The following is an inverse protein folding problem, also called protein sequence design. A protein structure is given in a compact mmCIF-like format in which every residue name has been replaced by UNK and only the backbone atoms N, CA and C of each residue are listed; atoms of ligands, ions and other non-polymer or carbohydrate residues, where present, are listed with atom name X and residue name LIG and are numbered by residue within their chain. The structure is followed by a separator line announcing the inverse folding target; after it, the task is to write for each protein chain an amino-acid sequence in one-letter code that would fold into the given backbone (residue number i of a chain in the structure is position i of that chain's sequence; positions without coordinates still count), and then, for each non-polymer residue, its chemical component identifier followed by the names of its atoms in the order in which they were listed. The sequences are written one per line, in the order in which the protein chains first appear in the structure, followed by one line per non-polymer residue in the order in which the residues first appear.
data_IF_082507683888
#
_entry.id   IF_082507683888
#
_cell.length_a   1.000
_cell.length_b   1.000
_cell.length_c   1.000
_cell.angle_alpha   90.00
_cell.angle_beta   90.00
_cell.angle_gamma   90.00
#
_symmetry.space_group_name_H-M   'P 1'
#
loop_
_entity.id
_entity.type
_entity.pdbx_description
1 polymer ?
#
# COMPACT_ATOMS: atom_id res chain seq x y z
N UNK A 1 7.28 -26.97 -4.01
CA UNK A 1 5.92 -27.21 -3.16
C UNK A 1 4.57 -27.13 -3.54
N UNK A 2 3.63 -27.52 -3.05
CA UNK A 2 2.06 -27.11 -2.76
C UNK A 2 2.15 -25.83 -2.61
N UNK A 3 0.85 -25.09 -2.57
CA UNK A 3 0.31 -23.79 -2.08
C UNK A 3 0.21 -24.31 -0.46
N UNK A 4 -0.40 -25.48 -0.25
CA UNK A 4 -0.61 -25.27 1.12
C UNK A 4 0.89 -25.86 1.84
N UNK A 5 1.80 -26.39 1.59
CA UNK A 5 3.29 -26.45 2.30
C UNK A 5 3.80 -25.32 2.33
N UNK A 6 3.14 -24.27 1.41
CA UNK A 6 4.09 -23.27 0.86
C UNK A 6 3.29 -21.79 2.13
N UNK A 7 1.58 -22.50 2.53
CA UNK A 7 1.42 -21.34 3.26
C UNK A 7 1.54 -21.42 5.11
N UNK A 8 1.59 -22.66 4.94
CA UNK A 8 2.00 -23.48 6.27
C UNK A 8 3.22 -23.14 6.46
N UNK A 9 4.19 -23.02 5.60
CA UNK A 9 5.54 -22.91 6.16
C UNK A 9 6.02 -21.22 6.20
N UNK A 10 5.01 -20.41 5.70
CA UNK A 10 5.02 -18.61 5.39
C UNK A 10 4.71 -18.71 7.07
N UNK A 11 3.41 -19.19 7.76
CA UNK A 11 2.57 -19.38 8.98
C UNK A 11 3.58 -19.56 9.79
N UNK A 12 4.22 -20.57 9.40
CA UNK A 12 5.23 -21.15 10.54
C UNK A 12 6.44 -20.25 10.93
N UNK A 13 6.72 -19.69 10.24
CA UNK A 13 8.08 -18.24 10.12
C UNK A 13 7.42 -17.25 10.63
N UNK A 14 5.84 -16.90 10.11
CA UNK A 14 5.71 -15.56 10.95
C UNK A 14 5.07 -15.59 12.81
N UNK A 15 4.61 -17.21 12.91
CA UNK A 15 4.77 -17.24 14.81
C UNK A 15 5.74 -17.08 15.14
N UNK A 16 7.14 -18.25 14.55
CA UNK A 16 8.35 -18.11 15.58
C UNK A 16 8.71 -16.00 15.45
N UNK A 17 8.66 -15.61 14.71
CA UNK A 17 9.42 -13.80 14.29
C UNK A 17 8.82 -13.27 15.21
N UNK A 18 6.91 -13.43 15.14
CA UNK A 18 5.99 -12.80 16.01
C UNK A 18 6.49 -13.30 17.94
N UNK A 19 6.91 -14.55 18.12
CA UNK A 19 7.41 -15.15 19.34
C UNK A 19 8.63 -14.96 19.94
N UNK A 20 9.26 -15.08 18.91
CA UNK A 20 10.91 -15.34 19.52
C UNK A 20 11.59 -13.97 19.04
N UNK A 21 10.95 -13.02 18.22
CA UNK A 21 11.82 -11.72 17.60
C UNK A 21 11.61 -10.62 18.38
N UNK A 22 9.50 -10.31 18.82
CA UNK A 22 8.75 -9.43 18.75
C UNK A 22 8.10 -9.67 20.33
N UNK A 23 7.99 -8.67 20.45
CA UNK A 23 7.33 -8.31 21.64
C UNK A 23 5.94 -9.26 22.25
N UNK A 24 5.73 -10.01 23.58
CA UNK A 24 4.85 -10.73 23.57
C UNK A 24 2.96 -9.69 23.33
N UNK A 25 3.26 -8.84 23.29
CA UNK A 25 1.94 -7.41 22.82
C UNK A 25 2.06 -7.32 21.42
N UNK A 26 2.95 -7.91 20.74
CA UNK A 26 3.00 -7.39 19.26
C UNK A 26 1.55 -7.80 18.63
N UNK A 27 0.74 -6.95 18.19
CA UNK A 27 -0.26 -7.07 17.53
C UNK A 27 -0.50 -6.80 16.06
N UNK A 28 -1.03 -7.99 15.33
CA UNK A 28 -1.13 -7.63 13.84
C UNK A 28 -2.36 -6.83 13.78
N UNK A 29 -2.24 -5.57 13.34
CA UNK A 29 -3.35 -3.68 12.88
C UNK A 29 -3.18 -4.37 11.21
N UNK A 30 -2.67 -5.41 10.29
CA UNK A 30 -3.61 -5.11 9.37
C UNK A 30 -2.69 -6.28 8.77
N UNK A 31 -2.59 -7.44 7.59
CA UNK A 31 -2.45 -8.26 7.02
C UNK A 31 -2.81 -8.24 5.27
N UNK A 32 -1.88 -8.20 4.47
CA UNK A 32 -2.03 -8.37 3.00
C UNK A 32 -1.51 -9.83 2.44
N UNK A 33 -2.12 -10.75 1.80
CA UNK A 33 -1.40 -11.68 1.00
C UNK A 33 -1.55 -11.88 -0.04
N UNK A 34 -0.27 -11.91 -1.14
CA UNK A 34 0.10 -11.71 -2.46
C UNK A 34 -0.25 -13.70 -3.01
N UNK A 35 -1.01 -13.66 -3.94
CA UNK A 35 -1.23 -15.03 -4.05
C UNK A 35 -0.54 -15.09 -5.93
N UNK A 36 -0.35 -16.95 -6.16
CA UNK A 36 -0.45 -16.94 -7.51
C UNK A 36 -1.63 -16.76 -7.97
N UNK A 37 -2.49 -17.30 -7.66
CA UNK A 37 -4.11 -18.33 -8.04
C UNK A 37 -5.02 -17.79 -7.02
N UNK A 38 -5.79 -16.56 -6.85
CA UNK A 38 -6.49 -16.40 -5.79
C UNK A 38 -7.87 -17.18 -5.93
N UNK A 39 -8.22 -17.40 -6.85
CA UNK A 39 -9.17 -18.62 -7.08
C UNK A 39 -9.22 -19.63 -6.36
N UNK A 40 -7.94 -19.89 -6.92
CA UNK A 40 -7.73 -21.56 -5.97
C UNK A 40 -7.33 -21.41 -4.43
N UNK A 41 -6.43 -20.51 -3.77
CA UNK A 41 -6.06 -20.53 -3.04
C UNK A 41 -6.37 -19.59 -2.03
N UNK A 42 -7.50 -18.68 -2.02
CA UNK A 42 -8.17 -17.99 -0.96
C UNK A 42 -8.56 -18.56 0.21
N UNK A 43 -9.70 -19.83 -0.22
CA UNK A 43 -10.16 -20.38 0.68
C UNK A 43 -9.27 -21.21 1.75
N UNK A 44 -8.12 -21.66 1.55
CA UNK A 44 -7.30 -21.80 2.30
C UNK A 44 -6.05 -21.44 3.13
N UNK A 45 -6.39 -19.59 2.63
CA UNK A 45 -6.00 -18.53 3.18
C UNK A 45 -7.21 -18.59 4.54
N UNK A 46 -8.26 -18.50 3.83
CA UNK A 46 -9.32 -17.93 5.41
C UNK A 46 -9.69 -18.76 6.38
N UNK A 47 -9.47 -20.39 5.69
CA UNK A 47 -9.57 -21.53 6.59
C UNK A 47 -8.89 -21.41 8.30
N UNK A 48 -7.25 -20.83 7.83
CA UNK A 48 -6.61 -19.93 8.93
C UNK A 48 -6.47 -19.29 9.77
N UNK A 49 -7.19 -17.89 8.57
CA UNK A 49 -7.43 -16.60 8.85
C UNK A 49 -8.40 -16.93 10.29
N UNK A 50 -9.79 -17.42 9.92
CA UNK A 50 -11.15 -17.66 10.64
C UNK A 50 -10.05 -18.29 12.10
N UNK A 51 -9.54 -19.06 12.45
CA UNK A 51 -8.72 -19.31 13.61
C UNK A 51 -8.14 -17.92 14.36
N UNK A 52 -7.59 -17.28 13.37
CA UNK A 52 -6.40 -16.21 14.14
C UNK A 52 -7.41 -15.23 14.85
N UNK A 53 -7.23 -14.06 15.37
CA UNK A 53 -7.57 -13.35 16.42
C UNK A 53 -7.54 -11.74 14.97
N UNK A 54 -8.69 -11.47 14.93
CA UNK A 54 -9.18 -10.48 13.63
C UNK A 54 -8.28 -9.55 13.49
N UNK A 55 -7.92 -9.62 12.09
CA UNK A 55 -7.09 -8.47 11.73
C UNK A 55 -7.58 -8.33 10.30
N UNK A 56 -7.71 -6.89 9.65
CA UNK A 56 -8.21 -6.23 8.44
C UNK A 56 -7.43 -7.27 7.20
N UNK A 57 -8.06 -7.64 6.77
CA UNK A 57 -7.40 -8.85 5.63
C UNK A 57 -7.17 -8.20 4.26
N UNK A 58 -6.23 -8.44 3.63
CA UNK A 58 -6.00 -8.07 2.09
C UNK A 58 -5.96 -9.17 1.39
N UNK A 59 -6.45 -9.94 0.05
CA UNK A 59 -6.20 -10.91 -0.34
C UNK A 59 -5.98 -10.69 -1.57
N UNK A 60 -5.30 -10.66 -2.85
CA UNK A 60 -5.02 -10.30 -4.08
C UNK A 60 -3.88 -10.94 -4.69
N UNK A 61 -4.81 -11.19 -6.24
CA UNK A 61 -3.74 -12.05 -6.71
C UNK A 61 -2.49 -11.39 -7.61
N UNK A 62 -1.54 -11.21 -7.05
CA UNK A 62 -0.24 -10.63 -7.04
C UNK A 62 0.83 -11.55 -7.61
N UNK A 63 0.95 -12.26 -8.17
CA UNK A 63 2.05 -13.29 -8.12
C UNK A 63 3.42 -13.03 -7.45
N UNK A 64 3.66 -13.86 -6.54
CA UNK A 64 5.37 -12.90 -6.42
C UNK A 64 6.41 -14.22 -7.44
N UNK A 65 7.39 -13.28 -8.08
CA UNK A 65 8.19 -13.79 -9.19
C UNK A 65 9.43 -14.15 -8.73
N UNK A 66 9.72 -14.47 -7.31
CA UNK A 66 10.57 -15.36 -6.90
C UNK A 66 10.16 -16.62 -6.38
N UNK A 67 9.17 -17.42 -7.42
CA UNK A 67 8.88 -18.89 -7.51
C UNK A 67 8.02 -18.92 -6.53
N UNK A 68 7.74 -18.59 -5.74
CA UNK A 68 6.77 -18.79 -4.65
C UNK A 68 5.39 -18.17 -4.88
N UNK A 69 4.46 -19.29 -4.50
CA UNK A 69 2.97 -19.42 -4.76
C UNK A 69 2.46 -17.91 -4.10
N UNK A 70 3.11 -17.60 -2.60
CA UNK A 70 1.98 -17.25 -1.88
C UNK A 70 3.48 -16.11 -1.09
N UNK A 71 3.42 -14.74 -1.10
CA UNK A 71 4.21 -14.25 0.26
C UNK A 71 2.99 -12.95 1.07
N UNK A 72 3.39 -12.58 2.06
CA UNK A 72 2.65 -12.18 2.97
C UNK A 72 3.67 -10.70 3.41
N UNK A 73 2.37 -9.55 3.73
CA UNK A 73 2.95 -8.70 4.19
C UNK A 73 2.06 -8.32 5.81
N UNK A 74 2.48 -8.05 7.05
CA UNK A 74 2.15 -7.95 8.18
C UNK A 74 2.39 -6.51 8.77
N UNK A 75 1.62 -5.53 8.84
CA UNK A 75 1.96 -4.36 9.93
C UNK A 75 1.58 -4.28 11.27
N UNK A 76 2.63 -4.90 12.28
CA UNK A 76 2.49 -4.87 13.40
C UNK A 76 2.69 -4.25 14.46
N UNK A 77 2.17 -3.94 15.07
CA UNK A 77 2.37 -2.71 16.65
C UNK A 77 2.26 -3.29 17.80
N UNK A 78 3.37 -2.64 19.24
CA UNK A 78 2.95 -3.01 19.88
C UNK A 78 2.49 -1.97 20.87
N UNK A 79 1.92 -2.50 22.26
CA UNK A 79 1.92 -1.51 23.35
C UNK A 79 0.45 -0.45 23.05
N UNK A 80 -0.31 -1.34 21.84
CA UNK A 80 -1.59 -0.43 21.63
C UNK A 80 -2.73 -1.04 22.00
N UNK A 81 -3.98 -0.82 22.72
CA UNK A 81 -4.80 -1.08 22.74
C UNK A 81 -6.03 -1.27 21.49
N UNK A 82 -6.35 -2.56 21.50
CA UNK A 82 -7.28 -2.57 19.80
C UNK A 82 -8.29 -2.89 19.94
N UNK A 83 -9.30 -2.50 18.83
CA UNK A 83 -10.76 -2.52 19.02
C UNK A 83 -11.35 -2.76 17.54
N UNK A 84 -11.91 -3.63 17.23
CA UNK A 84 -12.49 -4.09 16.21
C UNK A 84 -14.02 -3.70 16.33
N UNK A 85 -14.38 -2.76 14.61
CA UNK A 85 -15.92 -2.56 14.11
C UNK A 85 -16.42 -3.11 13.49
N UNK A 86 -17.73 -3.25 13.62
CA UNK A 86 -18.79 -3.96 12.74
C UNK A 86 -18.70 -3.55 11.38
N UNK A 87 -17.89 -2.52 10.98
CA UNK A 87 -18.09 -2.07 9.34
C UNK A 87 -16.52 -2.68 9.37
N UNK A 88 -15.63 -3.47 10.05
CA UNK A 88 -14.63 -4.08 9.48
C UNK A 88 -13.83 -3.58 9.75
N UNK A 89 -13.36 -2.24 10.39
CA UNK A 89 -12.53 -1.45 10.92
C UNK A 89 -11.64 -2.41 11.76
N UNK A 90 -10.23 -2.10 12.15
CA UNK A 90 -10.06 -2.11 13.13
C UNK A 90 -9.05 -0.66 13.48
N UNK A 91 -8.99 -0.73 14.95
CA UNK A 91 -8.38 0.39 16.13
C UNK A 91 -7.41 -0.11 16.60
N UNK A 92 -6.10 0.80 16.53
CA UNK A 92 -5.10 1.01 17.52
C UNK A 92 -4.95 2.03 17.80
N UNK A 93 -4.60 2.30 19.68
CA UNK A 93 -4.54 3.15 19.91
C UNK A 93 -3.48 3.32 21.29
N UNK A 94 -2.67 4.65 20.84
CA UNK A 94 -1.74 4.58 21.59
C UNK A 94 -1.95 6.58 21.82
N UNK A 95 -1.26 6.97 23.29
CA UNK A 95 -0.96 7.97 23.35
C UNK A 95 -1.75 9.06 22.97
N UNK A 96 -2.91 9.03 22.49
CA UNK A 96 -4.55 9.58 22.07
C UNK A 96 -3.88 9.27 20.82
N UNK A 97 -3.57 8.70 20.15
CA UNK A 97 -3.73 8.61 18.44
C UNK A 97 -4.28 7.47 18.55
N UNK A 98 -5.29 7.54 17.22
CA UNK A 98 -6.57 6.27 17.04
C UNK A 98 -5.60 5.61 15.59
N UNK A 99 -5.25 4.81 15.14
CA UNK A 99 -5.12 4.11 13.87
C UNK A 99 -6.06 3.36 13.46
N UNK A 100 -6.40 3.80 12.58
CA UNK A 100 -8.13 2.96 11.51
C UNK A 100 -7.75 2.23 10.16
N UNK A 101 -7.54 0.79 10.70
CA UNK A 101 -7.17 0.14 9.31
C UNK A 101 -8.37 -0.68 9.08
N UNK A 102 -8.43 -0.53 7.51
CA UNK A 102 -9.46 -1.54 6.64
C UNK A 102 -8.63 -2.33 5.25
N UNK A 103 -8.73 -3.19 5.52
CA UNK A 103 -8.54 -4.40 4.51
C UNK A 103 -9.30 -5.11 3.48
N UNK A 104 -8.98 -5.19 2.11
CA UNK A 104 -9.80 -6.03 1.28
C UNK A 104 -11.29 -5.99 0.74
N UNK A 105 -11.52 -4.57 1.26
CA UNK A 105 -13.07 -3.92 0.57
C UNK A 105 -13.45 -3.73 -0.92
N UNK A 106 -14.24 -4.94 -0.90
CA UNK A 106 -15.06 -4.73 -2.30
C UNK A 106 -16.38 -4.92 -1.88
N UNK A 107 -16.66 -4.48 -3.37
CA UNK A 107 -18.47 -4.14 -3.90
C UNK A 107 -18.66 -5.29 -5.67
N UNK A 108 -19.92 -5.50 -5.78
CA UNK A 108 -20.12 -6.28 -7.07
C UNK A 108 -20.66 -5.34 -8.28
N UNK A 109 -20.54 -4.22 -7.94
CA UNK A 109 -21.45 -3.06 -8.46
C UNK A 109 -20.84 -3.71 -10.49
N UNK A 110 -21.81 -2.90 -11.21
CA UNK A 110 -21.83 -3.16 -12.56
C UNK A 110 -20.34 -2.63 -13.68
N UNK A 111 -19.65 -2.16 -12.75
CA UNK A 111 -18.32 -1.69 -13.66
C UNK A 111 -17.16 -1.04 -12.53
N UNK A 112 -16.10 -0.87 -12.90
CA UNK A 112 -15.01 -0.27 -12.02
C UNK A 112 -15.68 1.09 -11.62
N UNK A 113 -16.10 1.80 -12.23
CA UNK A 113 -16.49 3.00 -11.65
C UNK A 113 -17.31 3.22 -10.78
N UNK A 114 -18.34 2.29 -10.55
CA UNK A 114 -19.43 2.18 -9.74
C UNK A 114 -18.97 1.47 -8.04
N UNK A 115 -17.98 0.68 -8.37
CA UNK A 115 -17.52 -0.30 -7.53
C UNK A 115 -16.54 0.98 -6.83
N UNK A 116 -15.90 1.57 -7.48
CA UNK A 116 -14.64 2.46 -6.52
C UNK A 116 -15.58 3.48 -6.05
N UNK A 117 -17.04 4.26 -6.65
CA UNK A 117 -17.91 5.13 -6.03
C UNK A 117 -18.92 4.55 -4.80
N UNK A 118 -18.84 3.12 -4.71
CA UNK A 118 -19.83 2.86 -3.34
C UNK A 118 -18.37 2.38 -2.53
N UNK A 119 -17.49 1.70 -3.02
CA UNK A 119 -16.01 1.79 -1.82
C UNK A 119 -15.63 3.21 -1.09
N UNK A 120 -15.73 3.87 -1.97
CA UNK A 120 -15.21 5.33 -1.53
C UNK A 120 -16.17 6.02 -0.27
N UNK A 121 -17.35 5.81 -1.25
CA UNK A 121 -18.69 6.53 -0.08
C UNK A 121 -18.75 5.35 1.41
N UNK A 122 -18.97 3.98 0.88
CA UNK A 122 -18.59 3.22 2.22
C UNK A 122 -17.51 3.34 2.92
N UNK A 123 -16.12 3.51 2.71
CA UNK A 123 -15.36 4.01 3.64
C UNK A 123 -15.49 5.52 3.94
N UNK A 124 -15.91 6.26 3.18
CA UNK A 124 -16.56 7.97 4.19
C UNK A 124 -17.24 7.69 5.31
N UNK A 125 -18.45 6.54 5.23
CA UNK A 125 -19.48 6.29 6.24
C UNK A 125 -18.67 5.91 7.55
N UNK A 126 -17.39 4.70 7.17
CA UNK A 126 -17.26 4.04 8.06
C UNK A 126 -16.32 5.15 8.85
N UNK A 127 -15.70 6.04 8.24
CA UNK A 127 -14.96 7.22 9.08
C UNK A 127 -15.90 8.09 10.25
N UNK A 128 -16.81 8.58 8.71
CA UNK A 128 -17.90 9.46 9.51
C UNK A 128 -18.43 8.49 11.32
N UNK A 129 -18.49 7.40 11.40
CA UNK A 129 -18.87 6.56 12.12
C UNK A 129 -17.77 6.79 13.47
N UNK A 130 -16.43 6.75 13.41
CA UNK A 130 -15.19 6.76 13.86
C UNK A 130 -15.06 8.35 14.54
N UNK A 131 -16.18 9.26 13.67
CA UNK A 131 -15.82 10.77 13.79
C UNK A 131 -14.54 11.50 13.30
N UNK A 132 -14.05 10.49 12.20
CA UNK A 132 -13.36 11.27 11.50
C UNK A 132 -13.68 10.57 9.89
N UNK A 133 -12.57 11.83 8.93
CA UNK A 133 -12.99 12.47 7.57
C UNK A 133 -12.13 11.91 7.01
N UNK A 134 -12.26 11.49 5.74
CA UNK A 134 -11.34 11.40 4.64
C UNK A 134 -10.46 12.35 4.09
N UNK A 135 -11.05 13.84 4.57
CA UNK A 135 -9.99 15.08 3.73
C UNK A 135 -8.85 14.60 4.60
N UNK A 136 -9.79 14.74 5.97
CA UNK A 136 -8.52 15.55 7.85
C UNK A 136 -7.77 13.79 8.38
N UNK A 137 -8.47 12.89 7.99
CA UNK A 137 -7.37 11.92 8.56
C UNK A 137 -7.03 10.06 7.70
N UNK A 138 -7.09 10.16 6.28
CA UNK A 138 -7.05 9.31 5.67
C UNK A 138 -5.24 9.40 5.30
N UNK A 139 -4.82 8.79 5.40
CA UNK A 139 -3.64 9.11 5.46
C UNK A 139 -2.77 8.06 4.13
N UNK A 140 -3.45 6.52 3.65
CA UNK A 140 -2.92 6.16 2.76
C UNK A 140 -3.90 5.25 2.23
N UNK A 141 -4.44 4.86 0.74
CA UNK A 141 -5.08 3.59 -0.29
C UNK A 141 -4.52 3.29 -0.78
N UNK A 142 -4.93 1.97 -1.14
CA UNK A 142 -4.69 1.12 -1.95
C UNK A 142 -5.54 0.61 -2.59
N UNK A 143 -5.14 0.47 -4.00
CA UNK A 143 -6.73 0.15 -5.13
C UNK A 143 -5.87 -0.92 -6.13
N UNK A 144 -6.77 -2.23 -5.84
CA UNK A 144 -6.23 -3.73 -6.74
C UNK A 144 -7.27 -3.55 -7.78
N UNK A 145 -6.93 -3.53 -9.35
CA UNK A 145 -7.84 -3.12 -9.98
C UNK A 145 -7.54 -4.02 -11.06
N UNK A 146 -9.10 -5.21 -11.38
CA UNK A 146 -8.47 -6.32 -12.44
C UNK A 146 -8.47 -5.74 -13.65
N UNK A 147 -7.31 -6.32 -14.79
CA UNK A 147 -7.22 -6.38 -15.76
C UNK A 147 -7.44 -4.11 -15.73
N UNK A 148 -6.22 -3.78 -15.14
CA UNK A 148 -6.27 -2.65 -14.91
C UNK A 148 -5.94 -1.33 -16.47
N UNK A 149 -5.54 -2.00 -17.49
CA UNK A 149 -5.82 -1.45 -18.92
C UNK A 149 -7.02 -1.24 -19.59
N UNK A 150 -7.89 -1.73 -18.61
CA UNK A 150 -9.45 -1.53 -18.81
C UNK A 150 -10.55 -0.94 -18.15
N UNK A 151 -10.25 -1.12 -16.98
CA UNK A 151 -10.86 -1.12 -15.57
C UNK A 151 -9.93 0.46 -14.55
N UNK A 152 -9.19 1.06 -15.32
CA UNK A 152 -8.20 1.88 -14.56
C UNK A 152 -8.92 3.75 -15.32
N UNK A 153 -9.39 3.84 -15.93
CA UNK A 153 -10.48 4.66 -16.25
C UNK A 153 -11.42 5.28 -15.58
N UNK A 154 -12.35 3.74 -14.71
CA UNK A 154 -13.23 4.08 -14.02
C UNK A 154 -12.87 4.77 -12.69
N UNK A 155 -11.91 3.70 -12.31
CA UNK A 155 -11.32 3.93 -10.80
C UNK A 155 -11.28 5.54 -10.78
N UNK A 156 -10.36 6.33 -12.02
CA UNK A 156 -10.08 7.87 -11.99
C UNK A 156 -11.06 8.59 -12.16
N UNK A 157 -12.35 8.36 -12.51
CA UNK A 157 -13.12 8.97 -12.23
C UNK A 157 -14.13 9.18 -11.12
N UNK A 158 -14.05 8.05 -10.62
CA UNK A 158 -15.61 7.73 -9.41
C UNK A 158 -14.45 8.86 -8.52
N UNK A 159 -13.01 8.92 -8.06
CA UNK A 159 -11.96 9.19 -7.38
C UNK A 159 -12.18 10.85 -7.54
N UNK A 160 -12.27 11.43 -8.46
CA UNK A 160 -12.80 13.10 -8.72
C UNK A 160 -13.81 13.51 -8.54
N UNK A 161 -14.79 12.55 -8.24
CA UNK A 161 -16.35 12.77 -7.45
C UNK A 161 -15.53 12.93 -5.79
N UNK A 162 -15.33 12.09 -5.70
CA UNK A 162 -15.11 12.38 -4.35
C UNK A 162 -14.06 12.78 -3.17
N UNK A 163 -13.19 13.10 -3.83
CA UNK A 163 -11.95 13.49 -3.87
C UNK A 163 -12.19 14.77 -4.24
N UNK A 164 -13.29 15.94 -3.67
CA UNK A 164 -13.62 16.71 -4.41
C UNK A 164 -12.84 18.14 -3.63
N UNK A 165 -12.08 17.83 -2.41
CA UNK A 165 -11.23 19.23 -1.62
C UNK A 165 -10.07 19.21 -2.38
N UNK A 166 -9.64 20.71 -1.94
CA UNK A 166 -8.80 21.26 -2.68
C UNK A 166 -7.55 21.65 -2.75
N UNK A 167 -7.65 21.09 -1.15
CA UNK A 167 -6.11 21.77 -0.11
C UNK A 167 -5.57 20.49 -0.16
N UNK A 168 -5.56 18.80 -0.47
CA UNK A 168 -4.71 18.00 -0.60
C UNK A 168 -5.13 16.64 -0.61
N UNK A 169 -4.39 15.78 -1.53
CA UNK A 169 -4.96 14.44 -1.61
C UNK A 169 -4.06 13.36 -0.83
N UNK A 170 -4.89 11.96 -0.91
CA UNK A 170 -4.25 11.00 0.06
C UNK A 170 -3.11 10.10 -1.21
N UNK A 171 -2.47 10.16 0.23
CA UNK A 171 -1.52 8.94 -0.40
C UNK A 171 -1.65 7.70 -1.23
N UNK A 172 -1.71 7.43 -2.67
CA UNK A 172 -2.34 6.05 -2.62
C UNK A 172 -1.33 5.63 -3.98
N UNK A 173 -1.91 4.11 -4.07
CA UNK A 173 -1.44 2.99 -5.19
C UNK A 173 -2.29 2.75 -5.84
N UNK A 174 -2.35 2.89 -7.12
CA UNK A 174 -3.28 1.92 -7.45
C UNK A 174 -2.81 1.05 -9.13
N UNK A 175 -3.39 -0.07 -8.94
CA UNK A 175 -2.48 -1.45 -9.58
C UNK A 175 -2.74 -2.50 -9.75
N UNK A 176 -2.79 -3.18 -10.92
CA UNK A 176 -2.84 -4.62 -11.05
C UNK A 176 -3.46 -5.27 -9.96
N UNK A 177 -4.25 -5.64 -9.64
CA UNK A 177 -5.05 -7.16 -8.78
C UNK A 177 -5.95 -7.47 -9.09
N UNK A 178 -6.15 -9.03 -8.41
CA UNK A 178 -7.24 -9.66 -9.22
C UNK A 178 -8.06 -9.99 -7.89
N UNK A 179 -9.48 -10.03 -7.13
CA UNK A 179 -10.18 -10.88 -6.24
C UNK A 179 -10.37 -12.27 -7.01
N UNK A 180 -10.52 -13.16 -5.39
CA UNK A 180 -11.37 -14.73 -6.12
C UNK A 180 -12.30 -14.78 -6.95
N UNK A 181 -12.90 -13.59 -6.64
CA UNK A 181 -14.37 -13.17 -7.60
C UNK A 181 -14.00 -12.92 -9.00
N UNK A 182 -14.43 -12.99 -9.90
CA UNK A 182 -13.96 -12.50 -11.10
C UNK A 182 -15.12 -11.01 -11.26
N UNK A 183 -16.16 -11.07 -10.56
CA UNK A 183 -16.90 -9.76 -10.67
C UNK A 183 -16.77 -8.76 -10.03
N UNK A 184 -15.28 -8.98 -9.39
CA UNK A 184 -14.94 -7.69 -8.31
C UNK A 184 -13.75 -7.25 -9.03
N UNK A 185 -14.18 -6.14 -9.88
CA UNK A 185 -13.07 -5.42 -10.43
C UNK A 185 -12.39 -4.77 -9.67
N UNK A 186 -12.40 -4.49 -8.62
CA UNK A 186 -11.54 -3.10 -7.70
C UNK A 186 -11.66 -3.99 -6.21
N UNK A 187 -10.25 -3.59 -5.49
CA UNK A 187 -10.55 -3.93 -3.75
C UNK A 187 -9.90 -2.57 -3.34
N UNK A 188 -10.11 -2.49 -2.17
CA UNK A 188 -9.87 -1.31 -1.40
C UNK A 188 -9.11 -1.61 -0.06
N UNK A 189 -7.87 -1.22 0.16
CA UNK A 189 -7.19 -1.31 1.33
C UNK A 189 -7.33 0.16 1.91
N UNK A 190 -7.29 0.57 3.37
CA UNK A 190 -7.24 1.70 3.52
C UNK A 190 -6.50 1.76 5.12
N UNK A 191 -5.61 3.28 5.53
CA UNK A 191 -5.38 3.66 6.60
C UNK A 191 -5.95 4.98 6.94
N UNK A 192 -6.23 5.42 8.16
CA UNK A 192 -6.04 6.66 8.69
C UNK A 192 -5.95 6.69 10.54
N UNK A 193 -5.45 8.09 10.71
CA UNK A 193 -5.21 8.33 12.16
C UNK A 193 -5.60 9.58 12.54
N UNK A 194 -6.25 9.25 13.68
CA UNK A 194 -7.03 10.33 14.50
C UNK A 194 -6.24 11.04 15.48
N UNK A 195 -6.07 12.23 15.99
CA UNK A 195 -5.69 12.36 17.37
C UNK A 195 -4.17 13.09 16.71
N UNK A 196 -4.24 13.46 15.08
CA UNK A 196 -3.22 14.14 14.93
C UNK A 196 -3.27 15.88 15.39
N UNK A 197 -2.25 16.28 15.45
CA UNK A 197 -1.97 17.85 15.54
C UNK A 197 -1.65 18.47 14.19
N UNK A 198 -1.90 19.70 14.39
CA UNK A 198 -1.72 20.78 12.95
C UNK A 198 -0.26 20.12 13.11
N UNK A 199 0.68 20.06 11.59
CA UNK A 199 1.97 20.24 11.28
C UNK A 199 2.52 19.09 11.53
N UNK A 200 1.67 17.68 12.07
CA UNK A 200 2.18 16.21 11.82
C UNK A 200 2.08 16.04 10.80
N UNK A 201 1.66 16.24 10.01
CA UNK A 201 1.36 15.52 8.66
C UNK A 201 2.17 16.73 7.45
N UNK A 202 3.19 15.54 6.55
CA UNK A 202 3.46 16.82 5.62
C UNK A 202 3.37 15.65 4.29
N UNK A 203 2.85 16.00 3.41
CA UNK A 203 2.91 16.19 1.89
C UNK A 203 4.10 16.04 0.83
N UNK A 204 4.10 15.28 0.44
CA UNK A 204 5.61 15.42 -0.73
C UNK A 204 5.36 15.32 -1.79
N UNK A 205 6.48 15.96 -2.76
CA UNK A 205 6.10 16.21 -3.58
C UNK A 205 7.06 15.98 -4.98
N UNK A 206 8.13 16.25 -4.56
CA UNK A 206 9.58 16.07 -5.20
C UNK A 206 9.42 16.94 -6.99
N UNK A 207 9.26 18.01 -6.38
CA UNK A 207 8.74 19.13 -7.58
C UNK A 207 9.87 19.23 -8.79
N UNK A 208 11.28 18.75 -8.54
CA UNK A 208 12.58 18.46 -9.39
C UNK A 208 12.44 17.09 -10.45
N UNK A 209 11.80 16.63 -9.87
CA UNK A 209 11.78 15.32 -10.56
C UNK A 209 9.98 14.32 -10.59
N UNK A 210 8.97 14.77 -10.25
CA UNK A 210 7.91 14.72 -10.39
C UNK A 210 7.04 16.10 -10.51
N UNK A 211 5.88 15.86 -11.31
CA UNK A 211 4.73 17.06 -11.36
C UNK A 211 4.07 16.47 -10.18
N UNK A 212 2.88 17.71 -9.94
CA UNK A 212 1.52 17.64 -9.04
C UNK A 212 0.60 16.31 -10.04
N UNK A 213 -0.04 15.74 -9.73
CA UNK A 213 -0.85 14.76 -9.78
C UNK A 213 -2.06 14.88 -10.77
N UNK A 214 -2.80 15.61 -10.15
CA UNK A 214 -3.62 16.54 -10.94
C UNK A 214 -3.68 17.19 -12.13
N UNK A 215 -2.22 17.68 -12.60
CA UNK A 215 -1.69 18.23 -13.56
C UNK A 215 -2.16 16.81 -15.32
N UNK A 216 -1.98 16.07 -14.69
CA UNK A 216 -1.89 14.50 -15.50
C UNK A 216 -3.71 13.67 -15.27
N UNK A 217 -4.19 14.10 -14.35
CA UNK A 217 -6.15 14.29 -14.59
C UNK A 217 -5.69 12.91 -13.44
N UNK A 218 -5.11 12.73 -12.00
CA UNK A 218 -5.38 11.38 -11.10
C UNK A 218 -5.42 12.25 -9.56
N UNK A 219 -6.13 11.68 -8.48
CA UNK A 219 -6.28 12.70 -7.54
C UNK A 219 -5.27 12.08 -5.91
N UNK A 220 -3.93 12.19 -6.42
CA UNK A 220 -3.56 11.64 -5.20
C UNK A 220 -2.21 12.45 -4.61
N UNK A 221 -1.67 12.40 -3.33
CA UNK A 221 -0.25 12.77 -3.14
C UNK A 221 0.74 11.96 -3.53
N UNK A 222 2.15 11.86 -3.74
CA UNK A 222 3.32 11.27 -3.91
C UNK A 222 4.06 10.49 -2.65
N UNK A 223 2.87 10.74 -1.84
CA UNK A 223 3.57 10.63 -0.25
C UNK A 223 2.85 11.43 0.57
N UNK A 224 3.32 10.76 2.07
CA UNK A 224 2.43 11.59 3.08
C UNK A 224 3.67 11.20 4.02
N UNK A 225 4.15 11.87 4.89
CA UNK A 225 4.98 11.96 6.08
C UNK A 225 4.22 12.53 7.67
N UNK A 226 4.14 11.45 8.21
CA UNK A 226 3.81 11.15 9.71
C UNK A 226 4.85 11.78 10.95
N UNK A 227 4.40 12.69 11.33
CA UNK A 227 5.88 13.08 12.25
C UNK A 227 4.78 12.48 13.95
N UNK A 228 5.69 11.40 14.72
CA UNK A 228 5.43 11.88 15.96
C UNK A 228 6.29 11.82 16.87
N UNK A 229 6.75 11.63 18.47
CA UNK A 229 7.34 12.48 19.55
C UNK A 229 9.16 11.75 19.14
N UNK A 230 9.01 10.12 18.23
CA UNK A 230 9.80 9.26 18.83
C UNK A 230 10.37 8.54 17.54
N UNK A 231 9.38 9.25 16.51
CA UNK A 231 9.57 9.07 14.72
C UNK A 231 8.72 9.31 13.91
N UNK A 232 9.30 9.41 12.71
CA UNK A 232 8.36 9.70 11.46
C UNK A 232 7.88 9.04 10.55
N UNK A 233 6.91 8.43 10.06
CA UNK A 233 6.60 7.38 9.00
C UNK A 233 6.10 7.90 7.62
N UNK A 234 6.75 7.52 7.11
CA UNK A 234 6.55 7.83 5.34
C UNK A 234 6.07 6.91 4.57
N UNK A 235 5.20 7.39 4.12
CA UNK A 235 4.16 6.17 2.80
C UNK A 235 4.42 6.90 1.82
N UNK A 236 5.09 6.50 0.60
CA UNK A 236 5.78 6.59 -0.25
C UNK A 236 4.48 5.94 -1.47
N UNK A 237 3.57 6.87 -2.18
CA UNK A 237 2.62 6.03 -3.35
C UNK A 237 3.36 5.63 -4.44
N UNK A 238 2.76 4.81 -4.91
CA UNK A 238 3.34 4.01 -6.51
C UNK A 238 4.09 4.93 -7.38
N UNK A 239 5.45 4.72 -7.06
CA UNK A 239 6.03 5.92 -8.19
C UNK A 239 6.77 4.99 -9.12
N UNK A 240 6.86 5.46 -10.75
CA UNK A 240 7.26 4.72 -11.45
C UNK A 240 8.54 5.92 -12.44
N UNK A 241 8.84 5.29 -13.38
CA UNK A 241 9.93 6.48 -14.45
C UNK A 241 9.00 7.57 -15.05
N UNK A 242 8.91 8.63 -14.39
CA UNK A 242 8.40 9.60 -14.79
C UNK A 242 9.54 11.36 -14.11
N UNK A 243 8.92 11.66 -15.56
CA UNK A 243 9.42 13.29 -15.11
C UNK A 243 9.04 14.36 -14.49
N UNK A 244 8.88 15.82 -14.04
CA UNK A 244 8.06 16.68 -13.51
C UNK A 244 7.24 17.49 -14.78
N UNK A 245 7.58 16.73 -15.72
CA UNK A 245 5.99 16.94 -16.72
C UNK A 245 5.32 16.37 -16.71
N UNK A 246 5.30 14.66 -16.02
CA UNK A 246 4.37 13.93 -16.34
C UNK A 246 4.72 13.27 -17.75
N UNK A 247 5.87 12.97 -17.92
CA UNK A 247 6.43 12.71 -19.27
C UNK A 247 6.98 10.71 -18.57
N UNK A 248 6.80 9.83 -19.03
CA UNK A 248 7.16 8.60 -19.27
C UNK A 248 8.66 8.50 -19.72
N UNK A 249 10.12 8.53 -18.88
CA UNK A 249 11.39 8.47 -18.92
C UNK A 249 11.92 7.24 -19.59
N UNK A 250 12.62 7.01 -20.46
CA UNK A 250 13.62 5.60 -20.95
C UNK A 250 12.16 4.77 -21.64
N UNK A 251 11.28 4.69 -22.11
CA UNK A 251 10.19 3.76 -22.78
C UNK A 251 11.00 2.78 -22.95
N UNK A 252 10.65 1.48 -22.76
CA UNK A 252 11.26 0.43 -23.08
C UNK A 252 11.99 0.20 -22.67
N UNK A 253 13.18 0.46 -21.65
CA UNK A 253 14.27 0.08 -21.01
C UNK A 253 13.88 -0.22 -19.44
N UNK A 254 13.86 -1.44 -19.40
CA UNK A 254 13.33 -1.71 -17.91
C UNK A 254 14.78 -0.98 -16.65
N UNK A 255 15.68 -1.36 -16.87
CA UNK A 255 16.89 -0.89 -16.18
C UNK A 255 16.88 0.59 -15.53
N UNK A 256 16.77 1.50 -17.13
CA UNK A 256 16.70 2.57 -17.02
C UNK A 256 15.24 3.51 -15.92
N UNK A 257 14.38 2.61 -16.55
CA UNK A 257 12.84 3.04 -15.91
C UNK A 257 13.35 2.87 -13.76
N UNK A 258 14.20 1.41 -13.95
CA UNK A 258 14.40 1.09 -12.53
C UNK A 258 15.25 2.13 -11.87
N UNK A 259 16.06 2.85 -12.51
CA UNK A 259 16.65 3.51 -11.89
C UNK A 259 16.41 4.90 -11.61
N UNK A 260 15.66 5.07 -12.84
CA UNK A 260 14.19 6.83 -12.51
C UNK A 260 13.37 6.46 -11.32
N UNK A 261 13.03 5.56 -11.24
CA UNK A 261 11.83 4.72 -10.09
C UNK A 261 12.40 5.13 -9.31
N UNK A 262 13.49 4.58 -8.69
CA UNK A 262 14.18 4.99 -7.44
C UNK A 262 14.91 6.47 -7.18
N UNK A 263 15.80 6.87 -8.06
CA UNK A 263 15.85 8.41 -8.11
C UNK A 263 14.45 9.11 -7.64
N UNK A 264 13.65 8.93 -8.14
CA UNK A 264 12.03 9.69 -8.01
C UNK A 264 12.15 9.41 -6.43
N UNK A 265 11.99 7.91 -5.86
CA UNK A 265 11.54 7.66 -4.69
C UNK A 265 12.68 8.48 -3.46
N UNK A 266 14.04 8.48 -4.10
CA UNK A 266 15.11 8.99 -3.35
C UNK A 266 14.53 10.08 -2.90
N UNK A 267 14.17 11.19 -3.65
CA UNK A 267 14.10 12.72 -3.77
C UNK A 267 12.75 12.84 -3.11
N UNK A 268 11.77 11.94 -2.84
CA UNK A 268 10.33 11.99 -2.00
C UNK A 268 11.31 12.09 -0.46
N UNK A 269 11.73 10.44 -0.20
CA UNK A 269 12.24 10.10 1.01
C UNK A 269 12.93 11.16 1.88
N UNK A 270 13.78 11.71 0.81
CA UNK A 270 14.92 13.31 0.92
C UNK A 270 14.10 14.12 2.09
N UNK A 271 12.58 14.31 1.00
CA UNK A 271 12.00 15.83 1.64
C UNK A 271 11.27 15.32 2.97
N UNK A 272 11.24 13.89 3.55
CA UNK A 272 11.07 13.66 4.68
C UNK A 272 12.01 13.10 5.40
N UNK A 273 13.08 13.76 5.24
CA UNK A 273 14.39 13.40 6.35
C UNK A 273 14.74 11.87 6.30
N UNK A 274 14.36 11.11 5.50
CA UNK A 274 14.62 9.76 4.88
C UNK A 274 15.49 9.31 3.71
N UNK A 275 15.77 8.02 3.76
CA UNK A 275 16.90 7.83 2.57
C UNK A 275 16.20 6.29 2.47
N UNK A 276 16.48 5.79 1.46
CA UNK A 276 16.48 4.39 1.29
C UNK A 276 16.83 3.40 2.43
N UNK A 277 17.83 3.19 3.78
CA UNK A 277 18.42 2.83 3.90
C UNK A 277 17.08 2.56 5.25
N UNK A 278 16.43 3.38 5.33
CA UNK A 278 15.20 4.20 6.50
C UNK A 278 13.66 2.97 5.63
N UNK A 279 13.65 2.69 5.01
CA UNK A 279 12.71 1.76 4.12
C UNK A 279 12.65 0.39 4.75
N UNK A 280 11.25 0.18 5.74
CA UNK A 280 10.62 -0.91 6.83
C UNK A 280 10.31 -1.90 5.61
N UNK A 281 9.52 -1.60 4.14
CA UNK A 281 8.79 -2.26 3.54
C UNK A 281 8.52 -1.72 2.04
N UNK A 282 8.97 -2.50 1.16
CA UNK A 282 8.99 -1.82 -0.50
C UNK A 282 8.38 -3.25 -1.26
N UNK A 283 7.11 -2.95 -1.92
CA UNK A 283 6.64 -3.43 -3.26
C UNK A 283 7.09 -3.06 -4.42
N UNK A 284 7.29 -3.67 -5.41
CA UNK A 284 7.40 -3.36 -6.68
C UNK A 284 6.77 -4.42 -7.66
N UNK A 285 6.15 -3.62 -8.36
CA UNK A 285 4.97 -4.20 -9.45
C UNK A 285 5.87 -4.42 -10.83
N UNK A 286 5.69 -5.17 -11.20
CA UNK A 286 6.11 -5.74 -12.48
C UNK A 286 5.22 -5.74 -13.63
N UNK A 287 5.56 -5.38 -14.60
CA UNK A 287 4.26 -5.44 -15.80
C UNK A 287 4.41 -6.94 -16.95
N UNK A 288 5.36 -7.26 -16.93
CA UNK A 288 6.46 -8.43 -17.39
C UNK A 288 6.99 -9.21 -16.65
N UNK A 289 6.57 -10.23 -16.41
CA UNK A 289 7.71 -11.11 -15.95
C UNK A 289 9.03 -11.17 -16.64
N UNK A 290 9.29 -11.73 -17.32
CA UNK A 290 10.28 -11.58 -18.24
C UNK A 290 11.49 -10.54 -17.93
N UNK A 291 10.83 -9.80 -16.87
CA UNK A 291 11.94 -8.63 -16.58
C UNK A 291 12.44 -8.98 -15.33
N UNK A 292 11.89 -9.41 -14.63
CA UNK A 292 12.23 -9.94 -13.61
C UNK A 292 13.78 -10.47 -13.16
N UNK A 293 14.77 -11.41 -13.71
CA UNK A 293 15.95 -11.14 -13.53
C UNK A 293 16.77 -9.86 -13.77
N UNK A 294 16.54 -9.27 -14.64
CA UNK A 294 17.21 -8.28 -14.89
C UNK A 294 16.84 -6.64 -13.19
N UNK A 295 15.61 -7.19 -13.28
CA UNK A 295 15.16 -5.85 -11.87
C UNK A 295 15.83 -6.56 -10.83
N UNK A 296 15.35 -7.95 -10.18
CA UNK A 296 16.37 -8.12 -9.39
C UNK A 296 17.59 -8.20 -8.98
N UNK A 297 18.51 -8.57 -10.18
CA UNK A 297 19.45 -8.37 -9.82
C UNK A 297 20.67 -7.44 -9.82
N UNK A 298 19.83 -5.75 -10.26
CA UNK A 298 19.74 -4.34 -9.99
C UNK A 298 19.18 -4.26 -8.46
N UNK A 299 18.36 -4.46 -7.89
CA UNK A 299 17.91 -4.90 -6.70
C UNK A 299 19.10 -5.23 -5.61
N UNK A 300 20.19 -6.34 -6.14
CA UNK A 300 20.66 -7.47 -5.14
C UNK A 300 21.82 -5.95 -5.16
N UNK A 301 21.91 -5.91 -6.73
CA UNK A 301 23.31 -4.84 -6.64
C UNK A 301 23.16 -3.65 -5.90
N UNK A 302 22.35 -2.75 -5.57
CA UNK A 302 21.90 -1.37 -5.31
C UNK A 302 21.59 -1.50 -4.13
N UNK A 303 20.82 -2.31 -4.06
CA UNK A 303 19.78 -1.95 -2.53
C UNK A 303 19.64 -3.47 -1.79
N UNK A 304 20.71 -4.25 -1.13
CA UNK A 304 20.98 -5.43 -0.92
C UNK A 304 20.20 -5.87 0.46
N UNK A 305 20.12 -4.88 1.18
CA UNK A 305 19.55 -4.68 2.39
C UNK A 305 17.68 -4.44 2.50
N UNK A 306 17.46 -4.00 1.34
CA UNK A 306 15.89 -3.72 1.62
C UNK A 306 15.05 -4.74 1.78
N UNK A 307 14.11 -4.30 2.74
CA UNK A 307 12.49 -5.40 2.96
C UNK A 307 12.05 -5.52 1.18
N UNK A 308 11.97 -6.41 0.45
CA UNK A 308 11.49 -6.12 -0.73
C UNK A 308 11.00 -7.43 -0.70
N UNK A 309 9.66 -7.06 -1.90
CA UNK A 309 8.89 -8.01 -2.52
C UNK A 309 8.79 -7.61 -3.91
N UNK A 310 8.98 -8.45 -5.16
CA UNK A 310 8.78 -7.72 -6.28
C UNK A 310 7.71 -9.06 -6.64
N UNK A 311 6.22 -8.61 -7.14
CA UNK A 311 5.17 -9.43 -7.36
C UNK A 311 5.10 -9.03 -9.07
N UNK A 312 4.24 -9.79 -9.82
CA UNK A 312 3.52 -9.75 -11.56
C UNK A 312 2.37 -8.90 -11.28
N UNK A 313 2.29 -7.16 -11.40
CA UNK A 313 1.64 -6.51 -11.65
C UNK A 313 1.57 -5.35 -12.59
N UNK A 314 0.76 -5.42 -13.60
CA UNK A 314 0.72 -4.28 -14.49
C UNK A 314 -0.02 -3.09 -14.00
N UNK A 315 1.17 -2.06 -14.44
CA UNK A 315 0.83 -0.49 -13.78
C UNK A 315 0.08 0.36 -14.27
N UNK A 316 -0.86 0.77 -14.14
CA UNK A 316 -1.81 1.55 -14.37
C UNK A 316 -1.82 2.14 -15.92
N UNK A 317 -0.51 2.45 -16.62
CA UNK A 317 -0.25 2.99 -17.87
C UNK A 317 0.90 1.97 -18.61
N UNK A 318 0.54 1.74 -19.78
CA UNK A 318 1.33 0.64 -20.53
C UNK A 318 2.88 0.92 -20.68
N UNK A 319 3.10 2.17 -20.63
CA UNK A 319 4.70 2.31 -20.64
C UNK A 319 5.48 2.76 -20.03
N UNK A 320 4.59 2.29 -18.11
CA UNK A 320 5.52 2.26 -17.43
C UNK A 320 5.42 0.75 -17.13
N UNK A 321 6.67 0.35 -17.01
CA UNK A 321 7.34 -1.26 -16.86
C UNK A 321 7.03 -1.75 -15.80
N UNK A 322 7.81 -0.82 -14.63
CA UNK A 322 7.68 -0.97 -12.91
C UNK A 322 7.32 -0.06 -12.13
N UNK A 323 6.68 0.30 -11.20
CA UNK A 323 6.24 0.73 -10.57
C UNK A 323 6.70 0.18 -8.76
N UNK A 324 7.14 1.28 -7.84
CA UNK A 324 7.07 0.65 -6.37
C UNK A 324 6.61 1.82 -5.62
N UNK A 325 5.85 0.99 -4.40
CA UNK A 325 5.45 1.91 -3.62
C UNK A 325 6.55 1.40 -1.75
N UNK A 326 6.45 2.16 -0.73
CA UNK A 326 7.32 2.00 0.10
C UNK A 326 7.22 2.75 1.67
N UNK A 327 7.02 1.85 2.71
CA UNK A 327 6.71 2.94 3.63
C UNK A 327 8.22 2.53 4.50
N UNK A 328 8.69 3.78 4.57
CA UNK A 328 9.99 4.37 5.79
C UNK A 328 9.90 4.62 7.23
N UNK A 329 10.46 4.31 7.87
CA UNK A 329 10.18 4.48 9.48
C UNK A 329 11.77 5.24 9.96
N UNK A 330 11.97 6.69 10.35
CA UNK A 330 12.93 7.44 10.99
C UNK A 330 12.60 7.42 12.13
N UNK A 331 13.74 7.76 12.83
CA UNK A 331 13.68 7.82 14.13
C UNK A 331 13.83 9.46 14.09
N UNK A 332 12.96 9.99 15.21
CA UNK A 332 13.29 11.91 15.39
C UNK A 332 12.58 11.72 16.58
N UNK A 333 13.04 13.07 16.87
CA UNK A 333 12.80 14.18 18.26
C UNK A 333 11.61 15.35 18.13
N UNK A 334 10.78 15.41 18.64
CA UNK A 334 9.94 16.59 18.39
C UNK A 334 8.71 16.61 19.53
N UNK A 335 8.25 17.58 19.90
CA UNK A 335 7.50 17.87 20.32
C UNK A 335 6.08 17.41 20.83
N UNK A 336 5.82 16.52 19.58
CA UNK A 336 4.55 15.85 19.36
C UNK A 336 4.61 14.49 20.54
N UNK A 337 3.65 13.98 20.95
CA UNK A 337 3.60 12.29 21.25
C UNK A 337 4.45 11.56 20.97
N UNK A 338 4.92 10.46 21.87
CA UNK A 338 5.48 9.29 20.53
C UNK A 338 4.50 8.76 20.16
N UNK A 339 5.23 8.22 19.42
CA UNK A 339 3.77 7.14 18.79
C UNK A 339 3.85 5.59 19.71
#
# INVERSE_FOLDING_TARGET
LSFVEQLQNLLRVYVTVVKEELSNDATAVFRRYFLSDAANQTDSVMEWECESAFCPLSIVQQPPLNGTKIAMWTYLQTGMSVQTYDSGLLEASHNGYRHLWGGGAFNKAANSEYQIRLLLNDYVMQLMGQRCTLASHCVRTWFFVQNVDVNYAGVVKARKEVLTEKTHYIASTGIEGRHADPSVLVQMDSYAVDGLEPGQIQFLYAPTHLNPTYEYGVTFERGTAVTYGDRKQVFISGTASIDNRGEIVYPGDIVKQTERMMENISVLLKEADATTRDITQAITYLRDMADYAVVKKYFEAHYPDLPHLIVLAPVCRPGWLIETECIAVVPTESSFKPL
#
